data_IF_110477098880
#
_entry.id   IF_110477098880
#
_cell.length_a   1.000
_cell.length_b   1.000
_cell.length_c   1.000
_cell.angle_alpha   90.00
_cell.angle_beta   90.00
_cell.angle_gamma   90.00
#
_symmetry.space_group_name_H-M   'P 1'
#
loop_
_entity.id
_entity.type
_entity.pdbx_description
1 polymer ?
#
# COMPACT_ATOMS: atom_id res chain seq x y z
N UNK A 1 -13.26 33.51 -6.67
CA UNK A 1 -12.59 32.14 -5.71
C UNK A 1 -13.46 30.59 -6.85
N UNK A 2 -12.85 30.44 -8.17
CA UNK A 2 -13.11 29.59 -8.66
C UNK A 2 -12.31 28.25 -8.35
N UNK A 3 -13.76 27.62 -7.54
CA UNK A 3 -13.21 26.24 -7.50
C UNK A 3 -13.14 25.25 -8.74
N UNK A 4 -11.56 24.87 -8.95
CA UNK A 4 -11.39 23.84 -9.41
C UNK A 4 -11.77 22.79 -9.66
N UNK A 5 -13.19 22.39 -10.08
CA UNK A 5 -13.83 20.83 -10.12
C UNK A 5 -12.86 20.05 -11.05
N UNK A 6 -11.95 20.47 -11.74
CA UNK A 6 -10.89 19.74 -12.94
C UNK A 6 -10.10 18.72 -11.31
N UNK A 7 -9.87 19.51 -10.57
CA UNK A 7 -9.19 18.67 -9.38
C UNK A 7 -9.36 17.61 -8.39
N UNK A 8 -11.17 17.30 -8.81
CA UNK A 8 -11.45 16.61 -7.60
C UNK A 8 -11.18 14.79 -8.55
N UNK A 9 -10.74 14.16 -7.26
CA UNK A 9 -11.02 12.60 -7.80
C UNK A 9 -12.69 12.24 -7.92
N UNK A 10 -13.38 11.44 -9.56
CA UNK A 10 -14.12 11.43 -9.72
C UNK A 10 -14.89 10.13 -9.21
N UNK A 11 -16.08 9.59 -8.97
CA UNK A 11 -16.14 8.48 -7.72
C UNK A 11 -15.18 7.20 -8.37
N UNK A 12 -16.12 7.15 -9.78
CA UNK A 12 -15.61 5.75 -10.37
C UNK A 12 -14.07 5.38 -9.92
N UNK A 13 -12.84 6.43 -9.82
CA UNK A 13 -11.86 6.19 -9.86
C UNK A 13 -11.50 6.32 -8.36
N UNK A 14 -12.14 6.41 -7.37
CA UNK A 14 -11.77 6.19 -5.98
C UNK A 14 -12.87 4.64 -5.41
N UNK A 15 -13.97 4.46 -6.29
CA UNK A 15 -14.51 3.53 -6.20
C UNK A 15 -13.30 1.95 -6.76
N UNK A 16 -12.51 2.26 -7.92
CA UNK A 16 -11.45 1.68 -8.16
C UNK A 16 -10.51 1.48 -7.82
N UNK A 17 -10.15 2.99 -6.56
CA UNK A 17 -8.89 2.46 -5.29
C UNK A 17 -9.35 1.66 -4.31
N UNK A 18 -10.83 2.00 -3.52
CA UNK A 18 -11.17 1.17 -2.70
C UNK A 18 -11.26 -0.41 -2.92
N UNK A 19 -11.65 -1.10 -4.26
CA UNK A 19 -11.23 -1.97 -5.05
C UNK A 19 -9.81 -2.61 -4.57
N UNK A 20 -9.24 -1.52 -5.60
CA UNK A 20 -7.03 -1.77 -5.25
C UNK A 20 -7.31 -2.85 -4.22
N UNK A 21 -7.54 -2.02 -2.65
CA UNK A 21 -7.09 -1.72 -1.41
C UNK A 21 -7.63 -2.72 -1.06
N UNK A 22 -8.59 -3.67 -1.28
CA UNK A 22 -9.60 -4.84 -1.18
C UNK A 22 -10.21 -4.13 0.57
N UNK A 23 -10.80 -2.90 0.10
CA UNK A 23 -11.76 -2.55 1.02
C UNK A 23 -13.33 -2.59 1.03
N UNK A 24 -14.25 -3.45 1.64
CA UNK A 24 -15.35 -3.77 1.91
C UNK A 24 -16.54 -2.70 2.68
N UNK A 25 -16.35 -1.55 2.10
CA UNK A 25 -17.21 -0.12 2.30
C UNK A 25 -18.48 0.16 2.35
N UNK A 26 -19.19 0.43 2.88
CA UNK A 26 -20.70 1.33 2.81
C UNK A 26 -20.74 2.12 2.65
N UNK A 27 -21.84 2.52 1.37
CA UNK A 27 -21.95 3.55 1.36
C UNK A 27 -22.06 4.95 1.44
N UNK A 28 -22.39 5.15 2.45
CA UNK A 28 -21.78 6.18 3.65
C UNK A 28 -20.52 5.99 3.91
N UNK A 29 -19.77 5.81 4.23
CA UNK A 29 -18.28 5.15 4.47
C UNK A 29 -17.65 6.51 2.99
N UNK A 30 -18.00 5.42 1.79
CA UNK A 30 -17.67 5.63 0.43
C UNK A 30 -17.56 7.13 0.14
N UNK A 31 -18.68 7.40 0.23
CA UNK A 31 -19.10 9.35 0.81
C UNK A 31 -18.28 10.27 1.68
N UNK A 32 -18.46 9.65 2.49
CA UNK A 32 -17.55 10.19 3.73
C UNK A 32 -15.88 10.29 3.17
N UNK A 33 -15.36 8.98 2.64
CA UNK A 33 -14.28 9.14 2.51
C UNK A 33 -13.38 9.59 1.35
N UNK A 34 -14.73 9.88 0.24
CA UNK A 34 -14.48 10.36 -1.09
C UNK A 34 -14.22 11.90 -0.92
N UNK A 35 -14.77 12.55 0.01
CA UNK A 35 -14.61 13.81 0.62
C UNK A 35 -13.59 14.24 0.80
N UNK A 36 -13.58 13.18 1.95
CA UNK A 36 -11.83 13.75 2.98
C UNK A 36 -10.95 13.49 2.16
N UNK A 37 -10.62 12.31 1.41
CA UNK A 37 -9.30 12.45 0.12
C UNK A 37 -9.33 13.68 -0.72
N UNK A 38 -10.52 13.81 -1.40
CA UNK A 38 -10.57 15.56 -2.26
C UNK A 38 -10.25 16.24 -1.34
N UNK A 39 -10.35 16.46 0.23
CA UNK A 39 -9.28 17.42 1.24
C UNK A 39 -8.56 17.40 1.11
N UNK A 40 -7.67 16.23 1.39
CA UNK A 40 -6.48 15.89 1.30
C UNK A 40 -5.63 15.62 -0.28
N UNK A 41 -6.59 16.39 -0.97
CA UNK A 41 -5.42 15.73 -2.74
C UNK A 41 -5.79 17.46 -2.56
N UNK A 42 -6.07 18.72 -2.18
CA UNK A 42 -6.11 19.77 -1.84
C UNK A 42 -4.80 20.29 -1.22
N UNK A 43 -4.56 19.66 -0.01
CA UNK A 43 -3.32 19.87 0.71
C UNK A 43 -2.09 19.29 -0.47
N UNK A 44 -2.13 18.58 -1.06
CA UNK A 44 -0.55 17.65 -1.83
C UNK A 44 -0.68 18.84 -2.70
N UNK A 45 -1.97 19.10 -3.63
CA UNK A 45 -1.34 20.40 -4.88
C UNK A 45 -0.89 21.77 -4.39
N UNK A 46 -1.20 22.21 -2.88
CA UNK A 46 -0.68 23.35 -2.48
C UNK A 46 1.12 22.84 -2.09
N UNK A 47 1.39 21.72 -1.68
CA UNK A 47 2.90 21.44 -1.44
C UNK A 47 3.73 20.91 -2.98
N UNK A 48 2.95 20.70 -4.15
CA UNK A 48 3.23 20.51 -5.76
C UNK A 48 3.66 22.03 -5.89
N UNK A 49 2.77 23.14 -5.80
CA UNK A 49 2.83 24.69 -5.71
C UNK A 49 4.58 24.92 -5.41
N UNK A 50 5.17 24.35 -4.47
CA UNK A 50 6.37 24.60 -3.87
C UNK A 50 7.79 24.93 -5.41
N UNK A 51 8.03 25.83 -5.61
CA UNK A 51 9.57 25.08 -6.65
C UNK A 51 10.52 24.54 -6.21
N UNK A 52 10.92 23.45 -6.82
CA UNK A 52 11.90 22.90 -6.91
C UNK A 52 13.42 22.85 -7.87
N UNK A 53 14.63 23.11 -7.12
CA UNK A 53 15.65 22.81 -8.44
C UNK A 53 15.61 21.92 -9.19
N UNK A 54 15.76 22.26 -10.44
CA UNK A 54 16.27 21.45 -11.51
C UNK A 54 16.79 20.24 -11.14
N UNK A 55 18.04 20.74 -10.36
CA UNK A 55 19.25 19.63 -10.00
C UNK A 55 19.02 18.27 -8.73
N UNK A 56 18.02 19.12 -7.99
CA UNK A 56 17.32 18.19 -6.99
C UNK A 56 16.77 16.87 -7.10
N UNK A 57 17.74 15.88 -6.76
CA UNK A 57 17.62 14.46 -6.47
C UNK A 57 17.08 14.32 -5.30
N UNK A 58 16.29 12.77 -5.92
CA UNK A 58 15.14 12.31 -5.23
C UNK A 58 15.73 11.76 -3.92
N UNK A 59 15.50 12.10 -2.61
CA UNK A 59 15.82 11.10 -1.88
C UNK A 59 15.45 9.76 -1.83
N UNK A 60 15.78 8.62 -1.97
CA UNK A 60 15.03 7.80 -1.86
C UNK A 60 15.11 7.09 -0.06
N UNK A 61 15.78 7.43 0.87
CA UNK A 61 15.95 6.61 1.74
C UNK A 61 16.34 7.69 3.14
N UNK A 62 15.70 7.73 4.18
CA UNK A 62 15.86 8.67 5.14
C UNK A 62 17.01 8.79 5.88
N UNK A 63 18.29 8.49 5.53
CA UNK A 63 19.78 8.33 6.03
C UNK A 63 20.15 7.92 5.34
N UNK A 64 22.13 8.30 5.59
CA UNK A 64 23.31 8.28 4.52
C UNK A 64 23.04 6.90 4.74
N UNK A 65 23.40 6.35 3.65
CA UNK A 65 23.90 5.07 3.38
C UNK A 65 25.84 5.48 3.32
N UNK A 66 26.84 4.40 4.56
CA UNK A 66 27.96 4.75 4.66
C UNK A 66 28.63 5.05 2.90
N UNK A 67 30.19 5.18 3.18
CA UNK A 67 30.55 5.93 1.71
C UNK A 67 30.39 4.25 0.84
N UNK A 68 30.25 3.39 0.64
CA UNK A 68 30.31 1.95 0.02
C UNK A 68 28.54 1.79 -0.70
N UNK A 69 27.67 2.30 0.31
CA UNK A 69 26.26 2.93 0.13
C UNK A 69 25.55 1.60 0.07
N UNK A 70 25.96 0.41 0.21
CA UNK A 70 25.91 -1.02 0.53
C UNK A 70 25.43 -1.42 1.48
N UNK A 71 24.00 -2.11 2.04
CA UNK A 71 24.39 -3.13 3.61
C UNK A 71 25.18 -4.34 3.24
N UNK A 72 25.64 -4.99 3.97
CA UNK A 72 26.18 -6.49 3.58
C UNK A 72 25.02 -7.18 3.45
N UNK A 73 25.66 -7.73 2.55
CA UNK A 73 24.95 -9.16 1.90
C UNK A 73 24.73 -10.14 3.22
N UNK A 74 23.21 -10.78 2.94
CA UNK A 74 22.95 -12.11 3.86
C UNK A 74 24.10 -13.15 3.06
N UNK A 75 24.41 -13.72 4.34
CA UNK A 75 25.06 -14.99 3.59
C UNK A 75 23.91 -16.20 3.62
N UNK A 76 24.51 -16.91 2.68
CA UNK A 76 23.76 -18.18 2.34
C UNK A 76 24.05 -19.45 3.47
N UNK A 77 23.90 -18.72 4.26
CA UNK A 77 23.36 -20.02 6.03
C UNK A 77 22.04 -20.15 6.02
N UNK A 78 22.04 -21.81 6.07
CA UNK A 78 20.54 -22.33 6.64
C UNK A 78 20.41 -21.70 7.91
N UNK A 79 19.33 -21.70 8.52
CA UNK A 79 19.08 -21.13 9.70
C UNK A 79 17.34 -22.42 10.06
N UNK A 80 17.43 -22.57 10.45
CA UNK A 80 16.46 -23.60 10.98
C UNK A 80 14.90 -22.61 11.49
N UNK A 81 13.66 -23.04 11.50
CA UNK A 81 12.22 -21.83 11.80
C UNK A 81 12.45 -22.66 12.74
N UNK A 82 12.17 -22.62 14.35
CA UNK A 82 12.18 -23.22 15.29
C UNK A 82 10.79 -23.11 16.63
N UNK A 83 10.24 -21.75 15.72
CA UNK A 83 8.42 -21.78 16.40
C UNK A 83 7.24 -21.64 15.26
N UNK A 84 7.77 -22.92 14.24
CA UNK A 84 6.87 -23.31 13.10
C UNK A 84 4.89 -23.35 14.11
N UNK A 85 5.17 -24.15 15.05
CA UNK A 85 4.11 -24.40 15.45
C UNK A 85 3.39 -22.95 16.28
N UNK A 86 4.36 -22.00 17.14
CA UNK A 86 3.86 -20.64 17.38
C UNK A 86 3.50 -19.71 16.42
N UNK A 87 3.98 -19.89 15.30
CA UNK A 87 3.45 -18.97 13.85
C UNK A 87 2.05 -19.68 13.57
N UNK A 88 1.90 -20.90 13.44
CA UNK A 88 0.72 -21.33 12.72
C UNK A 88 -0.34 -21.18 14.42
N UNK A 89 -0.46 -20.98 15.26
CA UNK A 89 -1.21 -20.41 16.10
C UNK A 89 -2.02 -19.25 16.21
N UNK A 90 -1.46 -18.58 15.18
CA UNK A 90 -2.00 -17.09 14.95
C UNK A 90 -2.92 -16.85 13.67
N UNK A 91 -2.97 -18.31 12.95
CA UNK A 91 -3.75 -18.27 11.79
C UNK A 91 -5.52 -18.28 12.60
N UNK A 92 -6.05 -17.64 11.67
CA UNK A 92 -7.61 -17.72 11.93
C UNK A 92 -7.99 -18.77 11.80
N UNK A 93 -8.04 -19.55 10.95
CA UNK A 93 -8.43 -21.24 10.67
C UNK A 93 -7.21 -22.12 10.22
N UNK A 94 -7.05 -23.29 10.63
CA UNK A 94 -5.91 -24.29 10.65
C UNK A 94 -6.57 -25.57 10.00
N UNK A 95 -6.33 -26.40 9.19
CA UNK A 95 -6.70 -27.52 8.99
C UNK A 95 -5.32 -28.42 8.15
N UNK A 96 -4.85 -29.16 9.21
CA UNK A 96 -3.69 -30.04 9.07
C UNK A 96 -2.52 -29.62 8.86
N UNK A 97 -1.91 -28.66 9.75
CA UNK A 97 -1.17 -27.26 9.41
C UNK A 97 -0.98 -26.58 8.17
N UNK A 98 -1.88 -26.16 7.63
CA UNK A 98 -2.38 -25.49 6.67
C UNK A 98 -3.33 -24.16 7.32
N UNK A 99 -3.12 -22.75 6.56
CA UNK A 99 -3.62 -22.13 6.43
C UNK A 99 -4.89 -21.97 5.83
N UNK A 100 -6.13 -22.34 6.53
CA UNK A 100 -7.77 -22.55 5.72
C UNK A 100 -7.93 -21.33 4.94
N UNK A 101 -8.48 -20.70 3.91
CA UNK A 101 -8.66 -19.60 2.92
C UNK A 101 -10.01 -20.16 2.15
N UNK A 102 -11.02 -19.62 2.31
CA UNK A 102 -11.83 -19.40 1.18
C UNK A 102 -11.22 -20.24 -0.58
N UNK A 103 -11.68 -21.14 -1.12
CA UNK A 103 -11.14 -21.26 -2.42
C UNK A 103 -11.34 -20.48 -3.74
N UNK A 104 -10.22 -20.04 -4.26
CA UNK A 104 -10.17 -18.86 -5.13
C UNK A 104 -10.69 -19.26 -6.15
N UNK A 105 -11.11 -19.03 -7.68
CA UNK A 105 -11.21 -19.29 -8.99
C UNK A 105 -10.11 -19.46 -9.78
N UNK A 106 -9.26 -20.37 -9.71
CA UNK A 106 -7.95 -20.89 -10.61
C UNK A 106 -8.52 -21.29 -12.12
N UNK A 107 -7.44 -20.87 -12.99
CA UNK A 107 -7.73 -21.67 -14.64
C UNK A 107 -6.62 -22.30 -14.77
N UNK A 108 -7.08 -23.63 -15.18
CA UNK A 108 -6.20 -24.18 -15.82
C UNK A 108 -5.58 -24.16 -17.13
N UNK A 109 -4.49 -23.63 -17.72
CA UNK A 109 -3.30 -23.31 -18.47
C UNK A 109 -2.96 -25.05 -19.21
N UNK A 110 -3.96 -25.05 -20.42
CA UNK A 110 -3.78 -26.30 -21.38
C UNK A 110 -2.05 -26.02 -22.18
#
# INVERSE_FOLDING_TARGET
>A
MMKNKDNLIPREVFDHLVDLAAFALAEEEKIYLHEQMNHQLNAIRELEAIPLPDDLSITTHGVEYGKDGKPALRKDEWIACENTAEILSQAPDLEDAYIVVPDIPTTELE
#
